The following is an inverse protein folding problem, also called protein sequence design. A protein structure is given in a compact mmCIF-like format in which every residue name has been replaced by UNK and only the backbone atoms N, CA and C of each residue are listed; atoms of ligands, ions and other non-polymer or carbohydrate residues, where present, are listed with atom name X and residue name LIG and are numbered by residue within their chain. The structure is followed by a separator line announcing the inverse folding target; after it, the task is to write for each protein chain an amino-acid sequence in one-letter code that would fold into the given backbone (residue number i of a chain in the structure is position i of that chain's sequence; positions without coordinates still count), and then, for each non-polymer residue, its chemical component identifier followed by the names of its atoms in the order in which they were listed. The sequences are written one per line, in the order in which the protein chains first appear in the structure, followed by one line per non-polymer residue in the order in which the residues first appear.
data_IF_116553717745
#
_entry.id   IF_116553717745
#
_cell.length_a   1.000
_cell.length_b   1.000
_cell.length_c   1.000
_cell.angle_alpha   90.00
_cell.angle_beta   90.00
_cell.angle_gamma   90.00
#
_symmetry.space_group_name_H-M   'P 1'
#
loop_
_entity.id
_entity.type
_entity.pdbx_description
1 polymer ?
#
# COMPACT_ATOMS: atom_id res chain seq x y z
N UNK A 1 11.33 -4.42 0.30
CA UNK A 1 10.43 -3.64 0.75
C UNK A 1 8.99 -4.54 0.68
N UNK A 2 7.82 -4.20 1.51
CA UNK A 2 6.65 -4.59 1.59
C UNK A 2 5.87 -3.76 1.04
N UNK A 3 5.00 -3.63 -0.04
CA UNK A 3 3.84 -3.15 -0.12
C UNK A 3 2.10 -2.62 0.42
N UNK A 4 2.03 -2.02 1.16
CA UNK A 4 1.01 -1.95 1.75
C UNK A 4 0.03 -0.89 1.26
N UNK A 5 -1.33 -1.18 0.59
CA UNK A 5 -2.28 -0.34 0.05
C UNK A 5 -3.23 -0.42 0.88
N UNK A 6 -3.12 0.76 1.40
CA UNK A 6 -4.01 0.85 2.48
C UNK A 6 -3.70 0.63 3.46
N UNK A 7 -4.59 1.40 4.65
CA UNK A 7 -3.85 1.20 6.57
C UNK A 7 -4.79 1.40 7.39
N UNK A 8 -5.83 0.30 7.43
CA UNK A 8 -6.69 0.60 8.48
C UNK A 8 -6.38 -0.35 9.44
N UNK A 9 -7.09 -1.04 10.53
CA UNK A 9 -6.74 -1.53 11.74
C UNK A 9 -6.28 -2.68 11.33
N UNK A 10 -6.44 -3.61 10.18
CA UNK A 10 -5.37 -4.85 9.80
C UNK A 10 -4.34 -4.50 9.86
N UNK A 11 -4.13 -3.09 8.04
CA UNK A 11 -2.89 -2.72 7.77
C UNK A 11 -1.86 -2.42 8.76
N UNK A 12 -2.46 -1.06 9.54
CA UNK A 12 -1.96 -1.23 10.86
C UNK A 12 -1.16 -2.23 11.90
N UNK A 13 -1.85 -3.16 12.15
CA UNK A 13 -1.09 -4.48 12.84
C UNK A 13 -0.33 -5.21 12.05
N UNK A 14 -0.29 -5.30 10.69
CA UNK A 14 0.73 -6.00 9.64
C UNK A 14 1.57 -5.13 10.07
N UNK A 15 1.48 -3.85 9.51
CA UNK A 15 2.85 -3.16 9.05
C UNK A 15 3.51 -3.20 10.37
N UNK A 16 3.30 -3.20 11.65
CA UNK A 16 4.08 -3.54 12.97
C UNK A 16 4.76 -4.96 13.19
N UNK A 17 4.49 -5.35 12.53
CA UNK A 17 5.03 -7.31 12.48
C UNK A 17 5.81 -7.33 11.65
N UNK A 18 5.82 -6.78 10.29
CA UNK A 18 7.05 -6.47 9.48
C UNK A 18 8.51 -6.04 9.42
N UNK A 19 9.31 -6.59 10.09
CA UNK A 19 10.94 -6.38 10.03
C UNK A 19 11.20 -6.00 9.03
N UNK A 20 11.10 -6.19 7.94
CA UNK A 20 10.97 -5.07 6.45
C UNK A 20 10.80 -4.08 6.37
N UNK A 21 11.39 -3.29 5.71
CA UNK A 21 10.98 -1.98 4.73
C UNK A 21 9.58 -2.43 4.40
N UNK A 22 8.51 -1.33 5.00
CA UNK A 22 7.24 -1.09 4.69
C UNK A 22 6.96 0.03 3.81
N UNK A 23 6.32 -0.05 2.76
CA UNK A 23 6.25 1.43 2.50
C UNK A 23 4.53 1.00 1.82
N UNK A 24 3.73 1.75 2.78
CA UNK A 24 1.92 2.41 2.88
C UNK A 24 1.66 2.97 2.00
N UNK A 25 0.69 2.63 1.02
CA UNK A 25 -0.03 3.50 0.49
C UNK A 25 -1.80 4.29 0.83
N UNK A 26 -1.93 5.16 0.97
CA UNK A 26 -2.93 5.71 1.77
C UNK A 26 -3.65 7.02 1.34
N UNK A 27 -5.03 6.93 0.88
CA UNK A 27 -5.70 7.86 0.37
C UNK A 27 -6.08 9.00 1.46
N UNK A 28 -6.69 8.75 2.65
CA UNK A 28 -6.92 9.54 3.68
C UNK A 28 -5.64 10.12 4.03
N UNK A 29 -5.50 11.55 3.87
CA UNK A 29 -4.31 12.24 4.44
C UNK A 29 -3.86 12.49 5.94
N UNK A 30 -5.18 12.22 6.38
CA UNK A 30 -5.39 12.20 7.98
C UNK A 30 -4.59 10.78 8.76
N UNK A 31 -5.17 9.69 8.24
CA UNK A 31 -4.64 8.42 8.34
C UNK A 31 -3.46 8.51 7.98
N UNK A 32 -3.03 8.80 6.87
CA UNK A 32 -1.43 9.35 6.36
C UNK A 32 -0.81 9.73 7.30
N UNK A 33 -1.16 11.30 7.58
CA UNK A 33 -0.31 11.86 8.33
C UNK A 33 0.31 11.34 10.00
N UNK A 34 -1.22 10.56 10.81
CA UNK A 34 -0.61 9.84 11.67
C UNK A 34 0.27 8.80 11.44
N UNK A 35 0.38 8.11 10.22
CA UNK A 35 1.22 6.54 10.37
C UNK A 35 2.21 7.22 10.19
N UNK A 36 3.10 8.52 9.44
CA UNK A 36 4.08 8.77 9.37
C UNK A 36 4.39 9.47 10.57
N UNK A 37 3.81 9.96 11.64
CA UNK A 37 3.82 10.22 12.79
C UNK A 37 4.39 9.06 13.89
N UNK A 38 3.87 7.90 13.58
CA UNK A 38 4.33 6.58 13.97
C UNK A 38 5.55 6.19 13.61
N UNK A 39 6.55 6.68 12.68
CA UNK A 39 7.61 6.17 12.10
C UNK A 39 7.33 5.40 10.83
N UNK A 40 5.88 5.46 10.29
CA UNK A 40 6.03 4.34 9.01
C UNK A 40 6.30 5.28 7.70
N UNK A 41 6.56 4.85 6.31
CA UNK A 41 7.09 5.45 5.23
C UNK A 41 5.83 5.77 4.57
N UNK A 42 4.91 6.60 4.17
CA UNK A 42 3.58 6.38 3.66
C UNK A 42 3.82 7.32 2.48
N UNK A 43 3.19 6.91 1.52
CA UNK A 43 2.42 7.69 0.44
C UNK A 43 1.18 8.04 0.65
N UNK A 44 1.27 9.25 0.50
CA UNK A 44 -0.05 9.50 0.31
C UNK A 44 -0.69 10.03 -1.07
N UNK A 45 -1.82 8.96 -1.20
CA UNK A 45 -2.19 8.53 -2.74
C UNK A 45 -3.36 7.82 -2.97
N UNK A 46 -4.08 7.49 -4.40
CA UNK A 46 -5.36 6.51 -4.53
C UNK A 46 -4.03 5.53 -5.01
N UNK A 47 -3.93 4.17 -4.41
CA UNK A 47 -3.85 3.20 -4.69
C UNK A 47 -4.27 2.32 -6.35
N UNK A 48 -5.59 2.99 -6.48
CA UNK A 48 -6.17 2.36 -7.67
C UNK A 48 -5.67 3.23 -8.71
N UNK A 49 -4.34 3.92 -8.22
CA UNK A 49 -3.95 4.74 -9.63
C UNK A 49 -2.32 4.23 -9.97
N UNK A 50 -2.03 4.52 -10.93
CA UNK A 50 -0.44 3.56 -11.41
C UNK A 50 0.31 5.01 -10.93
N UNK A 51 0.11 5.84 -11.07
CA UNK A 51 1.31 7.13 -10.38
C UNK A 51 1.56 6.62 -8.81
N UNK A 52 0.35 6.41 -8.37
CA UNK A 52 0.66 6.54 -6.79
C UNK A 52 1.35 4.57 -6.67
N UNK A 53 1.23 3.98 -7.51
CA UNK A 53 1.79 2.91 -7.22
C UNK A 53 3.54 2.78 -7.79
N UNK A 54 3.35 3.60 -9.42
CA UNK A 54 4.94 3.93 -9.66
C UNK A 54 5.61 4.82 -8.61
N UNK A 55 5.21 5.97 -7.74
CA UNK A 55 5.77 6.36 -6.50
C UNK A 55 6.27 5.59 -5.41
N UNK A 56 4.93 4.66 -4.94
CA UNK A 56 6.03 3.62 -3.98
C UNK A 56 6.56 2.51 -4.49
N UNK A 57 7.40 2.82 -5.74
CA UNK A 57 8.49 2.14 -6.73
C UNK A 57 7.94 0.07 -6.22
N UNK A 58 6.26 0.20 -6.68
CA UNK A 58 5.78 -0.92 -6.94
C UNK A 58 6.73 -2.18 -7.80
N UNK A 59 7.28 -1.68 -8.84
CA UNK A 59 8.44 -3.02 -9.60
C UNK A 59 9.56 -2.89 -8.56
N UNK A 60 9.75 -2.50 -7.70
CA UNK A 60 10.89 -3.29 -6.69
C UNK A 60 10.27 -3.70 -5.03
N UNK A 61 8.71 -3.91 -5.23
CA UNK A 61 8.07 -4.79 -4.06
C UNK A 61 8.22 -6.48 -3.99
N UNK A 62 8.62 -6.85 -2.90
CA UNK A 62 8.46 -8.13 -2.78
C UNK A 62 7.19 -8.85 -3.04
N UNK A 63 6.35 -8.39 -2.03
CA UNK A 63 5.19 -8.49 -2.52
C UNK A 63 4.18 -7.44 -1.94
N UNK A 64 2.94 -7.59 -2.33
CA UNK A 64 1.64 -6.46 -2.10
C UNK A 64 0.27 -6.77 -1.48
N UNK A 65 0.35 -6.56 -0.65
CA UNK A 65 -0.85 -6.41 0.62
C UNK A 65 -2.31 -5.49 0.26
N UNK A 66 -3.11 -5.97 -0.23
CA UNK A 66 -4.30 -5.09 -0.59
C UNK A 66 -5.28 -5.11 1.08
N UNK A 67 -5.21 -3.83 1.46
CA UNK A 67 -5.51 -4.14 3.07
C UNK A 67 -6.93 -3.34 3.42
N UNK A 68 -8.46 -3.26 2.49
CA UNK A 68 -8.99 -2.26 2.38
C UNK A 68 -10.40 -3.53 2.59
N UNK A 69 -11.28 -2.82 3.16
CA UNK A 69 -12.67 -3.77 3.29
C UNK A 69 -13.87 -3.07 1.82
N UNK A 70 -13.32 -2.98 1.08
CA UNK A 70 -14.20 -2.13 -0.33
C UNK A 70 -13.24 -3.50 -1.43
N UNK A 71 -14.48 -4.54 -1.49
CA UNK A 71 -13.81 -5.44 -3.01
C UNK A 71 -13.76 -4.83 -4.15
N UNK A 72 -14.78 -3.82 -4.63
CA UNK A 72 -14.49 -3.19 -6.05
C UNK A 72 -13.22 -2.60 -5.79
N UNK A 73 -12.52 -1.54 -4.86
CA UNK A 73 -11.07 -1.06 -4.85
C UNK A 73 -10.20 -2.20 -4.66
N UNK A 74 -10.47 -3.40 -4.00
CA UNK A 74 -9.55 -4.22 -4.04
C UNK A 74 -9.23 -5.00 -5.18
N UNK A 75 -10.34 -5.33 -5.78
CA UNK A 75 -10.44 -5.87 -7.98
C UNK A 75 -9.86 -4.86 -8.55
N UNK A 76 -9.86 -3.23 -8.78
CA UNK A 76 -9.68 -2.36 -8.78
C UNK A 76 -7.87 -1.98 -8.61
N UNK A 77 -7.65 -2.25 -7.32
CA UNK A 77 -5.81 -2.28 -7.41
C UNK A 77 -5.33 -3.47 -7.74
N UNK A 78 -5.75 -4.88 -8.20
CA UNK A 78 -4.95 -6.02 -8.26
C UNK A 78 -4.64 -5.64 -10.00
N UNK A 79 -5.87 -5.52 -10.87
CA UNK A 79 -5.61 -5.04 -11.55
C UNK A 79 -4.54 -4.15 -12.16
N UNK A 80 -4.45 -2.38 -11.87
CA UNK A 80 -3.42 -1.97 -11.60
C UNK A 80 -2.27 -1.93 -11.47
N UNK A 81 -1.89 -3.42 -10.23
CA UNK A 81 -0.98 -3.73 -9.70
C UNK A 81 -0.26 -4.60 -11.14
N UNK A 82 -1.21 -5.77 -11.38
CA UNK A 82 -0.64 -6.73 -12.66
C UNK A 82 -0.30 -5.83 -13.99
N UNK A 83 -0.55 -4.28 -14.07
CA UNK A 83 -0.27 -3.17 -15.13
C UNK A 83 1.25 -3.16 -15.06
N UNK A 84 1.57 -3.08 -13.45
CA UNK A 84 2.87 -2.25 -13.20
C UNK A 84 4.06 -3.61 -13.15
N UNK A 85 3.36 -4.52 -12.36
CA UNK A 85 4.30 -6.10 -11.65
C UNK A 85 3.17 -6.86 -12.61
N UNK A 86 3.81 -7.75 -13.21
CA UNK A 86 3.01 -9.38 -13.21
C UNK A 86 3.03 -10.37 -12.37
N UNK A 87 4.55 -10.29 -11.71
CA UNK A 87 4.86 -11.42 -11.04
C UNK A 87 4.98 -11.10 -9.53
N UNK A 88 5.06 -10.27 -8.81
CA UNK A 88 4.65 -9.88 -7.58
C UNK A 88 3.73 -10.65 -6.73
N UNK A 89 3.72 -11.25 -6.06
CA UNK A 89 2.60 -11.92 -5.09
C UNK A 89 2.03 -11.32 -4.72
#
# INVERSE_FOLDING_TARGET
MYLLLGCGSVGYSVAKQIKSEVVIVEKSSERADLLESEGFRVIKGNFTTKTALKKAKLGKAKAVLILTSDPEVNKRAIEVVREINKEVP
#
